data_IF_015553094329
#
_entry.id   IF_015553094329
#
_cell.length_a   1.000
_cell.length_b   1.000
_cell.length_c   1.000
_cell.angle_alpha   90.00
_cell.angle_beta   90.00
_cell.angle_gamma   90.00
#
_symmetry.space_group_name_H-M   'P 1'
#
loop_
_entity.id
_entity.type
_entity.pdbx_description
1 polymer ?
#
# COMPACT_ATOMS: atom_id res chain seq x y z
N UNK A 1 -20.63 15.76 -6.59
CA UNK A 1 -20.59 16.71 -5.89
C UNK A 1 -20.10 17.93 -6.35
N UNK A 2 -20.74 18.94 -6.61
CA UNK A 2 -20.68 20.39 -7.50
C UNK A 2 -21.17 21.10 -7.66
N UNK A 3 -21.99 21.47 -5.65
CA UNK A 3 -22.37 22.56 -5.47
C UNK A 3 -22.24 24.07 -5.66
N UNK A 4 -22.43 24.77 -5.60
CA UNK A 4 -22.21 26.46 -5.48
C UNK A 4 -20.64 26.32 -4.64
N UNK A 5 -21.16 25.97 -3.25
CA UNK A 5 -19.94 25.92 -2.32
C UNK A 5 -18.77 25.67 -2.84
N UNK A 6 -18.75 25.47 -4.15
CA UNK A 6 -17.16 24.69 -4.51
C UNK A 6 -16.98 25.02 -5.79
N UNK A 7 -18.00 25.95 -6.77
CA UNK A 7 -17.27 27.02 -7.68
C UNK A 7 -16.40 27.62 -7.69
N UNK A 8 -16.23 28.55 -6.83
CA UNK A 8 -14.96 29.54 -6.45
C UNK A 8 -13.64 28.93 -6.76
N UNK A 9 -13.56 27.69 -5.36
CA UNK A 9 -11.98 27.35 -5.89
C UNK A 9 -11.99 26.47 -6.80
N UNK A 10 -13.37 26.15 -8.16
CA UNK A 10 -12.96 25.24 -8.89
C UNK A 10 -12.53 26.28 -10.18
N UNK A 11 -13.06 27.26 -10.09
CA UNK A 11 -12.96 28.63 -10.76
C UNK A 11 -11.04 28.72 -10.53
N UNK A 12 -10.54 29.11 -9.49
CA UNK A 12 -8.87 29.40 -9.14
C UNK A 12 -8.39 27.94 -9.59
N UNK A 13 -9.04 27.02 -9.81
CA UNK A 13 -7.87 25.93 -9.95
C UNK A 13 -8.01 25.34 -11.62
N UNK A 14 -9.06 25.80 -12.29
CA UNK A 14 -9.07 26.06 -13.53
C UNK A 14 -8.55 26.83 -14.01
N UNK A 15 -8.23 28.33 -13.50
CA UNK A 15 -7.25 29.41 -14.22
C UNK A 15 -6.00 29.17 -14.05
N UNK A 16 -5.30 28.09 -12.88
CA UNK A 16 -4.16 27.60 -12.89
C UNK A 16 -3.90 26.54 -14.22
N UNK A 17 -5.02 25.79 -14.72
CA UNK A 17 -4.82 24.70 -15.39
C UNK A 17 -5.16 25.12 -16.88
N UNK A 18 -5.89 26.40 -17.01
CA UNK A 18 -5.65 26.92 -18.07
C UNK A 18 -4.80 27.71 -18.78
N UNK A 19 -3.73 28.46 -17.43
CA UNK A 19 -2.79 29.12 -18.01
C UNK A 19 -1.73 28.41 -18.50
N UNK A 20 -0.79 28.97 -19.13
CA UNK A 20 0.34 28.29 -19.79
C UNK A 20 1.46 27.66 -19.03
N UNK A 21 1.35 28.34 -17.52
CA UNK A 21 2.65 27.37 -16.68
C UNK A 21 1.61 27.50 -15.12
N UNK A 22 1.49 26.55 -14.69
CA UNK A 22 1.86 26.91 -13.32
C UNK A 22 2.76 27.63 -12.85
N UNK A 23 2.86 28.73 -12.22
CA UNK A 23 3.57 29.56 -11.67
C UNK A 23 3.61 29.88 -9.80
N UNK A 24 4.13 30.74 -9.63
CA UNK A 24 4.25 30.23 -7.96
C UNK A 24 3.44 31.96 -7.68
N UNK A 25 2.75 32.52 -8.49
CA UNK A 25 1.74 33.63 -7.93
C UNK A 25 0.44 33.08 -8.26
N UNK A 26 0.15 32.30 -8.75
CA UNK A 26 -0.85 30.96 -9.45
C UNK A 26 -1.33 30.03 -7.84
N UNK A 27 -0.15 29.23 -7.41
CA UNK A 27 -0.13 28.36 -6.27
C UNK A 27 -0.48 30.17 -5.14
N UNK A 28 0.52 30.99 -4.91
CA UNK A 28 0.28 31.79 -3.46
C UNK A 28 -1.39 32.17 -3.17
N UNK A 29 -2.15 32.19 -4.53
CA UNK A 29 -3.80 32.48 -4.62
C UNK A 29 -3.84 31.21 -3.94
N UNK A 30 -3.60 30.06 -4.58
CA UNK A 30 -4.48 28.65 -3.90
C UNK A 30 -4.67 28.58 -2.30
N UNK A 31 -3.25 29.30 -1.83
CA UNK A 31 -3.15 28.81 -0.24
C UNK A 31 -3.39 30.24 -0.15
N UNK A 32 -3.80 31.29 -0.24
CA UNK A 32 -4.70 32.41 0.72
C UNK A 32 -5.92 32.35 0.63
N UNK A 33 -6.13 31.06 -0.40
CA UNK A 33 -8.14 30.91 -0.12
C UNK A 33 -8.39 30.00 0.27
N UNK A 34 -6.95 29.06 1.14
CA UNK A 34 -7.32 27.89 1.55
C UNK A 34 -7.79 26.75 0.56
N UNK A 35 -7.30 26.92 -0.75
CA UNK A 35 -7.89 25.79 -1.28
C UNK A 35 -7.71 24.52 -1.13
N UNK A 36 -8.40 23.32 -0.73
CA UNK A 36 -7.76 22.07 -0.87
C UNK A 36 -8.24 20.99 -1.44
N UNK A 37 -7.29 20.45 -1.96
CA UNK A 37 -7.19 19.68 -3.38
C UNK A 37 -8.69 18.41 -2.32
N UNK A 38 -8.96 18.00 -3.31
CA UNK A 38 -9.58 16.84 -2.31
C UNK A 38 -9.27 16.19 -4.08
N UNK A 39 -8.64 15.36 -3.95
CA UNK A 39 -7.66 14.12 -4.96
C UNK A 39 -8.47 12.66 -4.58
N UNK A 40 -8.89 12.34 -5.70
CA UNK A 40 -9.72 11.26 -6.10
C UNK A 40 -8.54 9.82 -5.74
N UNK A 41 -8.87 8.80 -4.72
CA UNK A 41 -8.07 7.90 -4.37
C UNK A 41 -7.83 6.94 -5.49
N UNK A 42 -8.90 6.98 -6.25
CA UNK A 42 -8.62 6.04 -7.49
C UNK A 42 -7.31 5.87 -8.03
N UNK A 43 -6.75 6.71 -8.08
CA UNK A 43 -5.55 6.65 -9.12
C UNK A 43 -4.10 6.94 -7.76
N UNK A 44 -4.47 6.15 -6.76
CA UNK A 44 -3.01 6.00 -6.06
C UNK A 44 -2.42 4.41 -5.80
N UNK A 45 -1.78 3.82 -5.39
CA UNK A 45 -2.15 2.61 -4.68
C UNK A 45 -2.95 2.13 -3.85
N UNK A 46 -3.42 1.48 -4.21
CA UNK A 46 -4.66 0.82 -3.98
C UNK A 46 -4.00 -0.88 -2.98
N UNK A 47 -3.09 -0.89 -3.06
CA UNK A 47 -2.47 -2.34 -2.50
C UNK A 47 -1.72 -1.78 -1.20
N UNK A 48 -2.00 -0.24 -1.31
CA UNK A 48 -0.60 0.61 -0.09
C UNK A 48 0.67 -0.43 0.12
N UNK A 49 1.02 -1.25 -0.86
CA UNK A 49 2.67 -1.74 -0.82
C UNK A 49 3.70 -0.84 -0.94
N UNK A 50 3.42 0.29 -2.01
CA UNK A 50 4.23 1.12 -2.22
C UNK A 50 4.53 2.21 -1.43
N UNK A 51 3.42 2.81 -1.23
CA UNK A 51 3.49 3.05 0.08
C UNK A 51 4.04 3.10 1.17
N UNK A 52 4.11 2.00 1.95
CA UNK A 52 4.97 0.95 2.52
C UNK A 52 6.32 1.00 2.76
N UNK A 53 6.99 0.59 1.58
CA UNK A 53 8.05 0.24 0.94
C UNK A 53 8.78 1.56 0.73
N UNK A 54 8.05 2.45 0.50
CA UNK A 54 8.44 3.79 0.58
C UNK A 54 8.52 4.68 1.81
N UNK A 55 7.87 4.34 2.35
CA UNK A 55 8.56 4.70 4.13
C UNK A 55 9.41 3.73 4.69
N UNK A 56 10.07 2.27 3.79
CA UNK A 56 10.97 2.03 4.61
C UNK A 56 10.63 0.14 5.16
N UNK A 57 9.76 0.19 5.04
CA UNK A 57 9.17 -1.50 5.17
C UNK A 57 9.83 -2.55 4.39
N UNK A 58 10.58 -3.39 4.50
CA UNK A 58 11.15 -4.52 3.88
C UNK A 58 9.95 -5.65 4.05
N UNK A 59 9.28 -5.84 4.93
CA UNK A 59 8.30 -6.95 5.31
C UNK A 59 6.77 -6.15 5.29
N UNK A 60 5.81 -6.46 3.62
CA UNK A 60 4.11 -5.58 4.18
C UNK A 60 3.23 -7.16 4.26
N UNK A 61 2.18 -6.99 4.65
CA UNK A 61 1.26 -7.95 4.70
C UNK A 61 0.47 -6.91 3.44
N UNK A 62 -0.42 -7.20 2.60
CA UNK A 62 -1.25 -6.86 1.95
C UNK A 62 -2.63 -7.57 1.95
N UNK A 63 -3.67 -6.69 2.06
CA UNK A 63 -5.10 -7.35 1.59
C UNK A 63 -5.33 -6.69 0.20
N UNK A 64 -5.54 -7.59 -0.57
CA UNK A 64 -5.60 -7.10 -2.27
C UNK A 64 -7.02 -7.77 -2.51
N UNK A 65 -8.04 -6.22 -3.14
CA UNK A 65 -9.22 -6.55 -3.45
C UNK A 65 -9.48 -7.10 -5.01
N UNK A 66 -9.60 -7.93 -5.27
CA UNK A 66 -9.43 -8.67 -6.85
C UNK A 66 -11.34 -9.10 -7.34
N UNK A 67 -11.03 -8.69 -8.34
CA UNK A 67 -12.63 -9.25 -9.34
C UNK A 67 -12.50 -10.41 -9.38
N UNK A 68 -13.94 -11.08 -9.56
CA UNK A 68 -14.21 -12.68 -9.62
C UNK A 68 -13.17 -13.30 -10.15
N UNK A 69 -12.22 -12.74 -11.47
CA UNK A 69 -11.12 -13.87 -11.99
C UNK A 69 -10.05 -13.70 -10.92
N UNK A 70 -9.79 -13.12 -9.72
CA UNK A 70 -9.10 -13.53 -8.92
C UNK A 70 -7.85 -12.91 -9.74
N UNK A 71 -7.67 -12.26 -10.56
CA UNK A 71 -6.47 -11.17 -11.24
C UNK A 71 -5.76 -10.60 -10.44
N UNK A 72 -4.34 -9.75 -10.15
CA UNK A 72 -4.02 -9.65 -9.40
C UNK A 72 -3.80 -7.88 -9.78
N UNK A 73 -4.38 -7.24 -10.83
CA UNK A 73 -4.44 -5.95 -11.88
C UNK A 73 -4.14 -4.94 -10.67
N UNK A 74 -4.42 -4.78 -9.83
CA UNK A 74 -4.18 -3.56 -8.75
C UNK A 74 -2.71 -3.38 -8.41
N UNK A 75 -2.26 -4.63 -8.22
CA UNK A 75 -0.67 -5.39 -7.88
C UNK A 75 0.26 -4.76 -9.53
N UNK A 76 -0.15 -5.33 -10.37
CA UNK A 76 0.54 -5.51 -11.87
C UNK A 76 1.22 -4.17 -11.83
N UNK A 77 0.76 -2.89 -11.70
CA UNK A 77 1.63 -1.47 -12.23
C UNK A 77 3.12 -1.65 -10.95
N UNK A 78 3.22 -2.36 -10.04
CA UNK A 78 4.22 -2.04 -9.08
C UNK A 78 5.39 -2.82 -9.74
N UNK A 79 5.39 -3.75 -11.17
CA UNK A 79 6.23 -4.27 -11.51
C UNK A 79 6.68 -4.07 -12.74
N UNK A 80 7.65 -4.69 -13.31
CA UNK A 80 8.21 -4.27 -14.51
C UNK A 80 7.53 -4.71 -15.60
N UNK A 81 6.93 -3.74 -16.77
CA UNK A 81 6.38 -4.22 -17.90
C UNK A 81 4.74 -4.59 -17.69
N UNK A 82 3.78 -4.38 -16.74
CA UNK A 82 2.90 -3.85 -16.31
C UNK A 82 2.05 -3.32 -17.32
N UNK A 83 2.24 -2.42 -18.19
CA UNK A 83 1.61 -2.09 -19.32
C UNK A 83 1.33 -2.88 -20.52
N UNK A 84 2.12 -4.45 -20.66
CA UNK A 84 2.10 -5.44 -21.90
C UNK A 84 1.41 -6.33 -20.94
N UNK A 85 0.78 -6.64 -19.83
CA UNK A 85 -0.34 -7.14 -19.50
C UNK A 85 -1.81 -6.24 -19.28
N UNK A 86 -2.31 -7.28 -20.32
CA UNK A 86 -3.83 -7.06 -20.74
C UNK A 86 -4.57 -7.42 -19.81
N UNK A 87 -4.76 -6.42 -18.59
CA UNK A 87 -5.95 -6.99 -17.82
C UNK A 87 -7.83 -6.08 -18.19
N UNK A 88 -8.21 -7.10 -18.56
CA UNK A 88 -9.77 -6.61 -18.77
C UNK A 88 -10.49 -5.94 -17.82
N UNK A 89 -10.98 -4.46 -18.28
CA UNK A 89 -12.02 -4.09 -17.45
C UNK A 89 -10.80 -3.00 -16.28
N UNK A 90 -9.30 -2.71 -16.65
CA UNK A 90 -8.54 -1.96 -16.18
C UNK A 90 -8.09 -1.05 -16.65
N UNK A 91 -8.08 0.10 -16.70
CA UNK A 91 -7.74 1.46 -17.12
C UNK A 91 -6.13 1.15 -17.62
N UNK A 92 -5.52 1.63 -18.84
CA UNK A 92 -3.78 1.74 -18.40
C UNK A 92 -3.42 2.27 -17.62
N UNK A 93 -2.71 1.83 -16.82
CA UNK A 93 -2.02 2.31 -15.92
C UNK A 93 -0.25 2.62 -16.43
N UNK A 94 0.02 3.43 -16.47
CA UNK A 94 1.43 3.96 -16.72
C UNK A 94 2.05 3.42 -15.74
N UNK A 95 3.12 2.28 -16.58
CA UNK A 95 4.39 1.80 -15.60
C UNK A 95 4.78 2.75 -14.53
N UNK A 96 4.41 2.11 -13.66
CA UNK A 96 5.41 2.87 -12.01
C UNK A 96 5.78 1.71 -11.16
N UNK A 97 6.57 0.78 -11.87
CA UNK A 97 7.31 -0.36 -11.02
C UNK A 97 8.39 0.61 -9.55
N UNK A 98 7.83 -0.67 -8.68
CA UNK A 98 8.78 -0.34 -7.33
C UNK A 98 9.71 -1.65 -6.98
N UNK A 99 9.75 -2.59 -8.12
CA UNK A 99 10.10 -4.12 -8.06
C UNK A 99 10.89 -4.37 -9.15
N UNK A 100 12.11 -5.11 -9.05
CA UNK A 100 12.73 -5.14 -10.53
C UNK A 100 12.38 -6.10 -10.84
N UNK A 101 11.15 -7.53 -10.39
CA UNK A 101 10.63 -8.40 -10.94
C UNK A 101 9.28 -8.23 -11.96
N UNK A 102 9.10 -8.52 -13.51
CA UNK A 102 8.16 -8.60 -13.88
C UNK A 102 7.00 -8.65 -13.72
N UNK A 103 6.19 -7.95 -14.28
CA UNK A 103 4.20 -8.29 -13.57
C UNK A 103 3.64 -10.00 -14.52
N UNK A 104 4.33 -10.64 -15.26
CA UNK A 104 4.59 -11.60 -16.10
C UNK A 104 4.73 -12.70 -14.50
N UNK A 105 6.01 -12.18 -14.13
CA UNK A 105 6.41 -13.16 -13.08
C UNK A 105 5.19 -13.08 -11.99
N UNK A 106 5.05 -12.22 -11.84
CA UNK A 106 4.43 -11.78 -10.57
C UNK A 106 2.71 -12.88 -10.47
N UNK A 107 2.47 -12.35 -11.42
CA UNK A 107 1.26 -12.79 -11.61
C UNK A 107 1.06 -14.89 -12.00
N UNK A 108 2.27 -15.74 -12.49
CA UNK A 108 2.45 -16.53 -12.42
C UNK A 108 2.94 -17.10 -11.36
N UNK A 109 3.45 -16.38 -10.26
CA UNK A 109 3.57 -16.83 -8.26
C UNK A 109 2.15 -16.62 -7.80
N UNK A 110 1.53 -16.08 -8.28
CA UNK A 110 0.40 -15.56 -7.49
C UNK A 110 -1.03 -16.39 -8.05
N UNK A 111 -0.76 -16.98 -9.23
CA UNK A 111 -1.44 -18.12 -9.50
C UNK A 111 -1.36 -19.27 -8.87
N UNK A 112 -0.16 -19.62 -8.48
CA UNK A 112 0.47 -20.81 -7.49
C UNK A 112 -0.05 -20.58 -6.11
N UNK A 113 -0.67 -19.45 -5.37
CA UNK A 113 -1.00 -19.41 -4.31
C UNK A 113 -1.18 -20.38 -4.04
N UNK A 114 -1.54 -21.14 -2.53
CA UNK A 114 -2.87 -21.97 -2.20
C UNK A 114 -4.21 -21.44 -1.65
N UNK A 115 -5.16 -21.82 -2.08
CA UNK A 115 -6.57 -21.07 -2.03
C UNK A 115 -7.44 -21.91 -0.45
N UNK A 116 -8.13 -21.16 -0.51
CA UNK A 116 -9.03 -21.11 0.94
C UNK A 116 -10.06 -22.36 0.17
N UNK A 117 -10.70 -23.50 1.22
CA UNK A 117 -12.18 -23.37 0.54
C UNK A 117 -13.01 -22.61 0.96
N UNK A 118 -13.74 -21.98 -0.08
CA UNK A 118 -14.75 -20.95 0.27
C UNK A 118 -16.14 -21.88 0.92
N UNK A 119 -16.85 -21.10 2.09
CA UNK A 119 -17.72 -21.27 2.57
C UNK A 119 -19.10 -21.86 2.03
N UNK A 120 -19.95 -22.83 2.74
CA UNK A 120 -21.11 -23.33 1.34
C UNK A 120 -22.09 -22.16 1.49
N UNK A 121 -22.97 -21.64 0.49
CA UNK A 121 -23.49 -21.09 -0.16
C UNK A 121 -22.92 -19.40 -0.41
N UNK A 122 -21.89 -19.38 -0.09
CA UNK A 122 -21.73 -17.71 -0.63
C UNK A 122 -21.92 -17.36 -1.99
N UNK A 123 -21.95 -16.37 -1.86
CA UNK A 123 -22.85 -15.55 -3.00
C UNK A 123 -22.02 -14.80 -4.17
N UNK A 124 -20.77 -14.27 -3.46
CA UNK A 124 -20.18 -12.79 -3.93
C UNK A 124 -19.22 -13.61 -3.67
N UNK A 125 -18.50 -13.80 -2.56
CA UNK A 125 -16.84 -14.55 -2.32
C UNK A 125 -16.59 -15.54 -3.65
N UNK A 126 -15.73 -15.26 -4.38
CA UNK A 126 -15.12 -16.36 -5.40
C UNK A 126 -14.07 -16.92 -4.94
N UNK A 127 -12.89 -16.31 -4.61
CA UNK A 127 -11.82 -17.00 -4.06
C UNK A 127 -11.16 -16.01 -2.93
N UNK A 128 -10.39 -17.07 -2.00
CA UNK A 128 -9.46 -16.26 -0.88
C UNK A 128 -7.94 -17.22 -1.37
N UNK A 129 -7.27 -16.60 -1.78
CA UNK A 129 -5.79 -17.10 -1.87
C UNK A 129 -4.61 -16.32 -0.89
N UNK A 130 -3.77 -16.94 -0.54
CA UNK A 130 -2.79 -16.24 0.11
C UNK A 130 -1.33 -16.76 0.26
N UNK A 131 -0.33 -16.22 0.12
CA UNK A 131 0.88 -16.49 -0.21
C UNK A 131 2.16 -15.34 -0.36
N UNK A 132 3.21 -15.67 -0.60
CA UNK A 132 4.14 -14.49 -0.14
C UNK A 132 4.89 -14.71 -1.15
N UNK A 133 5.21 -13.39 -1.79
CA UNK A 133 6.38 -12.83 -2.94
C UNK A 133 7.97 -12.59 -2.01
N UNK A 134 8.83 -12.84 -2.80
CA UNK A 134 10.27 -12.47 -2.66
C UNK A 134 10.57 -11.62 -3.27
N UNK A 135 10.87 -10.23 -3.15
CA UNK A 135 11.26 -9.00 -4.37
C UNK A 135 12.54 -7.96 -3.94
N UNK A 136 12.10 -7.53 -5.11
CA UNK A 136 13.72 -6.70 -4.82
C UNK A 136 13.32 -5.39 -5.57
N UNK A 137 13.58 -4.14 -4.83
CA UNK A 137 12.78 -3.08 -5.06
C UNK A 137 13.73 -2.59 -6.57
N UNK A 138 13.25 -1.70 -7.44
CA UNK A 138 14.11 -1.35 -8.50
C UNK A 138 14.27 0.78 -8.01
N UNK A 139 15.20 1.06 -8.84
CA UNK A 139 15.36 2.53 -8.29
C UNK A 139 13.96 3.25 -8.85
N UNK A 140 12.67 3.60 -8.59
CA UNK A 140 11.90 4.88 -8.51
C UNK A 140 12.01 6.19 -7.94
N UNK A 141 12.10 7.08 -8.99
CA UNK A 141 11.74 8.74 -8.23
C UNK A 141 10.94 9.03 -8.03
N UNK A 142 9.73 8.35 -8.68
CA UNK A 142 7.96 8.80 -8.22
C UNK A 142 7.58 8.41 -6.72
N UNK A 143 8.12 6.88 -6.52
CA UNK A 143 8.21 6.34 -5.24
C UNK A 143 9.36 6.66 -4.25
N UNK A 144 10.58 7.28 -4.37
CA UNK A 144 11.48 7.10 -3.34
C UNK A 144 12.74 6.13 -3.06
N UNK A 145 11.98 5.06 -4.14
CA UNK A 145 12.48 4.01 -3.45
C UNK A 145 14.04 3.53 -4.04
N UNK A 146 14.91 3.20 -3.46
CA UNK A 146 16.56 2.64 -3.96
C UNK A 146 16.13 1.42 -4.62
N UNK A 147 17.12 1.01 -5.55
CA UNK A 147 17.28 0.02 -6.01
C UNK A 147 18.31 -1.12 -5.04
N UNK A 148 17.66 -2.56 -5.32
CA UNK A 148 18.68 -3.70 -4.42
C UNK A 148 18.01 -3.85 -3.23
N UNK A 149 16.78 -3.40 -2.04
CA UNK A 149 16.35 -3.56 -1.18
C UNK A 149 15.43 -5.26 -1.29
N UNK A 150 15.56 -5.85 -0.35
CA UNK A 150 14.88 -7.27 -0.81
C UNK A 150 13.55 -6.78 0.80
N UNK A 151 12.58 -7.30 0.36
CA UNK A 151 11.31 -7.26 0.39
C UNK A 151 10.66 -8.12 0.37
N UNK A 152 9.92 -8.83 1.39
CA UNK A 152 8.77 -9.69 1.07
C UNK A 152 7.25 -9.32 1.75
N UNK A 153 6.43 -9.87 0.35
CA UNK A 153 5.37 -9.40 0.29
C UNK A 153 4.49 -10.58 0.96
N UNK A 154 3.29 -10.75 1.92
CA UNK A 154 2.20 -11.56 2.69
C UNK A 154 1.06 -11.07 2.02
N UNK A 155 0.69 -11.63 0.98
CA UNK A 155 -0.67 -11.70 0.15
C UNK A 155 -1.67 -12.14 0.52
N UNK A 156 -2.86 -11.51 0.94
CA UNK A 156 -4.30 -12.08 1.13
C UNK A 156 -4.99 -11.53 0.02
N UNK A 157 -5.42 -12.13 -1.38
CA UNK A 157 -5.81 -11.94 -2.68
C UNK A 157 -7.53 -12.59 -1.97
N UNK A 158 -8.56 -11.41 -2.58
CA UNK A 158 -9.71 -11.79 -2.14
C UNK A 158 -10.79 -11.49 -3.15
N UNK A 159 -10.95 -12.28 -4.41
CA UNK A 159 -11.64 -12.16 -5.45
C UNK A 159 -13.40 -12.35 -5.06
N UNK A 160 -14.08 -11.35 -5.51
CA UNK A 160 -15.31 -11.30 -5.22
C UNK A 160 -16.36 -10.69 -6.51
N UNK A 161 -17.75 -11.29 -6.94
CA UNK A 161 -18.60 -10.15 -8.31
C UNK A 161 -18.31 -8.81 -7.54
N UNK A 162 -18.60 -8.35 -6.22
CA UNK A 162 -19.06 -7.29 -5.78
C UNK A 162 -17.74 -6.27 -5.86
N UNK A 163 -18.21 -4.94 -6.21
CA UNK A 163 -17.15 -3.97 -6.80
C UNK A 163 -17.39 -2.74 -6.55
N UNK A 164 -16.49 -1.89 -6.12
CA UNK A 164 -16.47 -0.27 -5.28
C UNK A 164 -17.52 0.66 -6.17
N UNK A 165 -17.53 0.31 -7.63
CA UNK A 165 -18.32 1.14 -8.93
C UNK A 165 -19.29 1.28 -8.86
N UNK A 166 -19.60 2.23 -8.93
CA UNK A 166 -21.57 2.40 -10.05
C UNK A 166 -22.27 1.56 -9.70
N UNK A 167 -23.51 2.07 -9.18
CA UNK A 167 -24.76 1.65 -8.45
C UNK A 167 -24.67 0.72 -7.26
N UNK A 168 -23.31 0.14 -7.54
CA UNK A 168 -23.88 -1.39 -6.19
C UNK A 168 -24.88 -1.14 -4.92
N UNK A 169 -25.34 -1.95 -4.35
CA UNK A 169 -26.23 -1.97 -3.30
C UNK A 169 -24.91 -2.02 -2.04
N UNK A 170 -24.64 -1.09 -1.44
CA UNK A 170 -23.75 -1.32 -0.42
C UNK A 170 -24.20 -2.73 0.82
N UNK A 171 -25.53 -3.07 0.58
CA UNK A 171 -25.78 -4.21 1.59
C UNK A 171 -25.26 -5.36 0.93
N UNK A 172 -24.43 -5.41 -0.44
CA UNK A 172 -24.08 -6.75 -0.64
C UNK A 172 -22.93 -6.67 -0.07
N UNK A 173 -21.93 -5.74 0.17
CA UNK A 173 -20.60 -5.42 1.04
C UNK A 173 -20.86 -6.27 2.35
N UNK A 174 -22.20 -6.24 3.21
CA UNK A 174 -21.92 -6.70 4.47
C UNK A 174 -22.55 -8.35 4.09
N UNK A 175 -22.66 -8.98 3.05
CA UNK A 175 -22.94 -10.45 2.93
C UNK A 175 -21.26 -10.91 2.86
N UNK A 176 -20.15 -9.91 1.46
CA UNK A 176 -19.08 -10.28 1.33
C UNK A 176 -18.04 -10.53 2.45
N UNK A 177 -17.89 -9.26 3.57
CA UNK A 177 -17.39 -9.16 4.53
C UNK A 177 -17.93 -11.02 5.36
N UNK A 178 -18.90 -10.90 5.72
CA UNK A 178 -19.64 -12.16 6.45
C UNK A 178 -19.34 -13.13 5.90
N UNK A 179 -19.29 -13.58 4.12
CA UNK A 179 -18.48 -15.00 3.46
C UNK A 179 -17.40 -14.79 3.52
N UNK A 180 -16.45 -13.78 3.77
CA UNK A 180 -14.89 -13.47 3.97
C UNK A 180 -14.72 -13.74 5.53
N UNK A 181 -15.20 -14.00 6.39
CA UNK A 181 -15.03 -14.46 7.98
C UNK A 181 -15.31 -15.82 7.67
N UNK A 182 -16.41 -16.35 7.28
CA UNK A 182 -16.84 -17.22 7.43
C UNK A 182 -15.75 -18.54 6.69
N UNK A 183 -15.15 -18.10 5.65
CA UNK A 183 -14.22 -18.60 5.03
C UNK A 183 -13.04 -18.62 5.67
N UNK A 184 -12.52 -17.67 6.08
CA UNK A 184 -11.33 -17.76 7.25
C UNK A 184 -11.58 -18.71 8.04
N UNK A 185 -12.68 -18.76 8.85
CA UNK A 185 -12.84 -19.09 10.16
C UNK A 185 -13.24 -20.65 9.67
N UNK A 186 -13.37 -21.00 8.92
CA UNK A 186 -13.59 -22.55 8.57
C UNK A 186 -12.79 -23.72 8.93
N UNK A 187 -13.73 -24.71 9.46
CA UNK A 187 -12.43 -25.39 10.15
C UNK A 187 -11.10 -26.17 8.84
N UNK A 188 -12.11 -26.49 7.59
CA UNK A 188 -11.30 -27.03 6.45
C UNK A 188 -9.82 -26.00 6.09
N UNK A 189 -10.43 -24.47 6.84
CA UNK A 189 -9.09 -23.62 6.46
C UNK A 189 -8.09 -23.35 7.32
N UNK A 190 -8.21 -24.08 8.75
CA UNK A 190 -8.01 -23.36 10.14
C UNK A 190 -6.04 -24.05 9.97
N UNK A 191 -5.59 -25.20 9.24
CA UNK A 191 -4.14 -25.21 8.79
C UNK A 191 -3.35 -23.97 7.86
N UNK A 192 -4.51 -23.68 7.13
CA UNK A 192 -3.57 -22.33 6.00
C UNK A 192 -3.64 -21.27 6.93
N UNK A 193 -5.12 -20.90 7.69
CA UNK A 193 -5.12 -19.71 8.36
C UNK A 193 -4.29 -19.42 9.50
N UNK A 194 -4.54 -20.63 10.63
CA UNK A 194 -3.36 -20.32 11.56
C UNK A 194 -1.82 -20.82 11.68
N UNK A 195 -1.28 -20.96 10.21
CA UNK A 195 0.09 -21.67 10.02
C UNK A 195 0.20 -21.31 9.14
N UNK A 196 -0.43 -20.20 8.48
CA UNK A 196 0.67 -19.30 6.99
C UNK A 196 -0.04 -17.88 7.52
N UNK A 197 -1.31 -17.75 7.42
CA UNK A 197 -2.19 -16.07 7.72
C UNK A 197 -1.31 -15.49 9.14
N UNK A 198 -2.70 -16.43 9.56
CA UNK A 198 -2.00 -15.37 11.44
C UNK A 198 -1.01 -14.92 11.86
N UNK A 199 0.65 -15.63 11.83
CA UNK A 199 1.69 -15.42 12.01
C UNK A 199 2.20 -14.10 11.28
N UNK A 200 1.79 -13.61 10.38
CA UNK A 200 2.07 -11.75 9.06
C UNK A 200 1.51 -10.98 10.20
N UNK A 201 0.65 -11.41 10.83
CA UNK A 201 0.05 -10.24 11.96
C UNK A 201 0.42 -10.32 13.43
N UNK A 202 0.62 -11.82 14.04
CA UNK A 202 1.02 -11.94 14.86
C UNK A 202 2.65 -12.31 15.28
N UNK A 203 2.85 -11.42 14.91
CA UNK A 203 4.56 -11.34 15.42
C UNK A 203 4.94 -11.97 16.62
N UNK A 204 5.71 -13.15 17.00
CA UNK A 204 5.81 -13.43 18.91
C UNK A 204 6.10 -11.86 19.42
N UNK A 205 5.66 -11.72 20.10
CA UNK A 205 5.61 -10.33 21.07
C UNK A 205 7.54 -10.77 21.00
N UNK A 206 8.70 -9.79 20.91
CA UNK A 206 9.80 -10.19 20.47
C UNK A 206 10.32 -11.01 21.58
N UNK A 207 11.12 -11.87 21.74
CA UNK A 207 11.76 -13.19 21.92
C UNK A 207 13.21 -12.28 21.86
N UNK A 208 13.16 -11.35 21.34
CA UNK A 208 14.70 -10.49 21.26
C UNK A 208 14.63 -9.29 22.46
N UNK A 209 13.34 -9.27 23.11
CA UNK A 209 13.61 -8.05 24.35
C UNK A 209 14.06 -8.59 25.49
N UNK A 210 14.80 -9.86 25.34
CA UNK A 210 15.43 -10.82 26.49
C UNK A 210 16.80 -10.51 26.57
N UNK A 211 17.16 -10.12 25.22
CA UNK A 211 19.26 -10.44 24.81
C UNK A 211 19.59 -9.17 25.15
N UNK A 212 20.37 -8.40 25.83
CA UNK A 212 20.95 -7.76 26.17
C UNK A 212 21.00 -6.17 26.56
N UNK A 213 20.05 -6.10 27.54
CA UNK A 213 21.34 -4.84 28.57
C UNK A 213 22.55 -4.79 29.09
N UNK A 214 23.31 -5.38 28.31
CA UNK A 214 24.98 -4.64 28.71
C UNK A 214 25.02 -3.46 28.63
N UNK A 215 24.73 -3.13 30.43
CA UNK A 215 25.40 -2.11 30.63
C UNK A 215 25.59 -0.23 29.83
N UNK A 216 25.08 0.70 30.19
CA UNK A 216 25.39 1.83 29.94
C UNK A 216 26.89 2.00 30.62
N UNK A 217 27.84 2.94 29.71
CA UNK A 217 29.14 3.18 30.25
C UNK A 217 28.74 4.58 31.15
N UNK A 218 29.30 4.62 32.40
CA UNK A 218 29.24 5.44 33.52
C UNK A 218 29.18 6.74 32.96
N UNK A 219 28.24 7.67 32.59
CA UNK A 219 28.17 9.29 32.42
C UNK A 219 29.58 10.00 33.06
N UNK A 220 30.36 10.04 31.90
CA UNK A 220 31.36 11.26 32.49
C UNK A 220 30.88 12.40 32.27
N UNK A 221 31.02 13.20 33.37
CA UNK A 221 30.53 14.84 33.35
C UNK A 221 31.34 15.51 31.95
N UNK A 222 30.86 15.69 31.16
CA UNK A 222 31.74 16.39 29.65
C UNK A 222 31.51 17.86 30.34
N UNK A 223 33.03 18.58 30.73
CA UNK A 223 33.17 19.78 31.10
C UNK A 223 32.42 21.07 29.73
N UNK A 224 31.79 21.94 30.23
CA UNK A 224 31.06 22.87 29.19
C UNK A 224 32.67 23.77 29.17
N UNK A 225 33.10 23.35 27.69
CA UNK A 225 34.29 24.59 27.28
C UNK A 225 33.94 24.86 25.58
N UNK A 226 33.60 26.31 25.77
CA UNK A 226 33.19 27.75 25.06
C UNK A 226 34.29 27.75 23.65
N UNK A 227 33.74 27.39 22.83
CA UNK A 227 33.51 28.97 21.31
C UNK A 227 33.00 28.65 20.32
N UNK A 228 32.00 29.36 19.57
CA UNK A 228 31.88 29.75 18.09
C UNK A 228 32.29 29.24 17.27
N UNK A 229 31.58 28.67 16.17
CA UNK A 229 31.57 27.93 14.59
C UNK A 229 30.31 28.33 13.93
N UNK A 230 29.74 28.50 13.13
CA UNK A 230 28.72 28.62 12.08
C UNK A 230 28.14 27.61 12.09
N UNK A 231 26.48 27.39 11.91
CA UNK A 231 26.33 26.14 11.51
C UNK A 231 25.89 25.94 10.00
N UNK A 232 27.09 24.12 9.99
CA UNK A 232 26.88 24.03 8.89
C UNK A 232 25.79 22.84 9.01
N UNK A 233 24.56 22.92 7.49
CA UNK A 233 23.65 22.39 7.39
C UNK A 233 23.83 20.92 6.99
N UNK A 234 24.15 20.14 8.26
CA UNK A 234 23.82 18.32 8.03
C UNK A 234 22.37 17.98 7.80
N UNK A 235 22.69 17.63 7.24
CA UNK A 235 20.84 16.42 6.94
C UNK A 235 21.21 14.83 7.87
N UNK A 236 20.70 14.99 8.88
CA UNK A 236 20.77 14.13 9.85
C UNK A 236 19.07 13.36 9.81
N UNK A 237 18.82 12.40 8.73
CA UNK A 237 18.04 11.42 8.92
C UNK A 237 18.23 10.35 10.05
N UNK A 238 17.20 10.99 11.18
CA UNK A 238 16.99 9.43 12.09
C UNK A 238 16.37 8.28 11.60
N UNK A 239 16.96 6.87 11.90
CA UNK A 239 16.36 6.09 11.36
C UNK A 239 14.49 5.93 12.18
N UNK A 240 13.87 5.54 11.69
CA UNK A 240 12.37 5.77 12.19
C UNK A 240 12.18 4.11 12.13
N UNK A 241 12.28 2.95 13.60
CA UNK A 241 11.74 1.43 13.60
C UNK A 241 10.45 1.40 13.09
N UNK A 242 10.13 1.01 11.67
CA UNK A 242 8.64 0.30 11.36
C UNK A 242 8.57 -0.54 11.98
N UNK A 243 8.02 -0.55 13.04
CA UNK A 243 7.38 -1.29 13.12
C UNK A 243 5.59 -1.71 12.25
N UNK A 244 5.38 -3.14 11.95
CA UNK A 244 4.52 -3.59 10.43
C UNK A 244 3.46 -2.61 10.66
N UNK A 245 2.99 -1.73 9.19
CA UNK A 245 2.02 -1.46 8.68
C UNK A 245 0.98 -2.07 7.65
N UNK A 246 -0.28 -2.15 8.54
CA UNK A 246 -1.28 -2.41 8.22
C UNK A 246 -1.72 -1.36 6.85
N UNK A 247 -1.27 -1.81 5.98
CA UNK A 247 -1.32 -0.80 4.60
C UNK A 247 -3.16 -1.23 4.17
N UNK A 248 -3.81 -0.54 4.80
CA UNK A 248 -5.98 -1.27 4.15
C UNK A 248 -5.72 -0.39 3.70
N UNK A 249 -5.78 0.41 2.25
CA UNK A 249 -6.57 1.91 1.96
C UNK A 249 -7.77 1.01 1.73
N UNK A 250 -9.04 0.92 1.76
CA UNK A 250 -10.30 1.08 1.08
C UNK A 250 -10.92 2.13 0.70
N UNK A 251 -10.78 1.99 -0.61
CA UNK A 251 -11.25 2.70 -1.65
C UNK A 251 -12.52 2.15 -2.21
#
# INVERSE_FOLDING_TARGET
PAGESFSHASALVNEVSRGTCANQAAVDKLAEEVVQPVIDGGYVDNSGIGCAVRAGAVEVVAYLDNDASNTQANLAPLFQGASQVKVKGVWEFEDSPIFEQSAEWMMAECARFPKLKICAGAKFLSSISVGTLDVTTTESSLWGTRRGTPVTLHLVSVASTVTIGYLENLRDYDVLIQETIETMAAPENADLVQNTVMPWFLQPADKDAEGESTGSPPNTPSDCGSADSPPSAASGTTPWAATGWLAGCYS
#
